data_IF_719581737719
#
_entry.id   IF_719581737719
#
_cell.length_a   1.000
_cell.length_b   1.000
_cell.length_c   1.000
_cell.angle_alpha   90.00
_cell.angle_beta   90.00
_cell.angle_gamma   90.00
#
_symmetry.space_group_name_H-M   'P 1'
#
loop_
_entity.id
_entity.type
_entity.pdbx_description
1 polymer ?
#
# COMPACT_ATOMS: atom_id res chain seq x y z
N UNK A 1 -2.50 52.36 33.82
CA UNK A 1 -3.03 51.28 32.84
C UNK A 1 -2.12 49.79 32.67
N UNK A 2 -2.37 48.74 33.16
CA UNK A 2 -1.59 47.29 33.59
C UNK A 2 -2.14 46.45 32.76
N UNK A 3 -2.31 46.25 32.26
CA UNK A 3 -2.08 45.04 30.89
C UNK A 3 -1.16 44.51 29.74
N UNK A 4 -0.41 43.69 30.48
CA UNK A 4 0.52 42.56 29.25
C UNK A 4 1.30 41.62 30.44
N UNK A 5 1.88 41.57 31.68
CA UNK A 5 2.86 40.98 32.14
C UNK A 5 2.89 39.93 32.26
N UNK A 6 1.65 39.02 32.06
CA UNK A 6 1.47 37.54 31.92
C UNK A 6 1.61 36.84 30.80
N UNK A 7 1.82 37.71 29.55
CA UNK A 7 2.26 37.00 28.03
C UNK A 7 3.54 37.71 28.07
N UNK A 8 4.13 38.54 29.00
CA UNK A 8 5.37 38.93 28.78
C UNK A 8 6.46 37.82 29.22
N UNK A 9 6.13 37.43 30.46
CA UNK A 9 6.10 35.98 30.85
C UNK A 9 6.47 34.95 30.75
N UNK A 10 5.28 34.55 29.99
CA UNK A 10 4.85 33.82 29.10
C UNK A 10 6.24 33.62 28.03
N UNK A 11 6.46 34.52 27.15
CA UNK A 11 7.22 35.16 26.37
C UNK A 11 8.76 34.77 26.81
N UNK A 12 9.15 35.27 27.47
CA UNK A 12 10.24 35.13 28.16
C UNK A 12 10.78 33.99 28.73
N UNK A 13 9.88 32.63 29.15
CA UNK A 13 9.72 31.52 29.41
C UNK A 13 10.30 30.76 28.08
N UNK A 14 8.82 31.21 26.93
CA UNK A 14 9.78 30.29 25.74
C UNK A 14 11.03 30.86 25.16
N UNK A 15 11.56 31.87 25.39
CA UNK A 15 12.87 32.84 24.66
C UNK A 15 14.17 31.85 25.98
N UNK A 16 13.73 31.82 26.74
CA UNK A 16 14.37 30.75 27.93
C UNK A 16 15.07 29.44 27.46
N UNK A 17 13.96 28.53 27.06
CA UNK A 17 13.62 27.73 26.46
C UNK A 17 14.71 27.08 24.95
N UNK A 18 14.92 28.54 23.79
CA UNK A 18 15.50 28.56 23.01
C UNK A 18 16.77 28.27 23.25
N UNK A 19 16.85 29.72 23.78
CA UNK A 19 18.55 30.35 24.18
C UNK A 19 19.20 29.04 25.02
N UNK A 20 18.65 28.29 26.02
CA UNK A 20 19.37 26.90 26.27
C UNK A 20 19.93 25.89 25.37
N UNK A 21 21.38 25.57 25.24
CA UNK A 21 22.55 25.16 24.30
C UNK A 21 22.12 23.89 24.50
N UNK A 22 21.37 23.38 25.54
CA UNK A 22 21.14 22.18 26.00
C UNK A 22 19.48 21.44 25.66
N UNK A 23 19.13 22.18 24.03
CA UNK A 23 18.37 21.28 23.89
C UNK A 23 19.27 19.94 22.81
N UNK A 24 19.49 19.17 23.50
CA UNK A 24 20.39 17.81 23.28
C UNK A 24 18.72 17.45 22.50
N UNK A 25 19.33 17.11 21.29
CA UNK A 25 18.43 16.14 20.43
C UNK A 25 17.70 16.86 19.37
N UNK A 26 18.13 17.58 18.58
CA UNK A 26 18.11 17.39 16.86
C UNK A 26 18.45 16.11 15.99
N UNK A 27 18.19 14.91 16.74
CA UNK A 27 18.29 13.76 16.33
C UNK A 27 18.93 14.12 15.38
N UNK A 28 20.29 13.92 15.19
CA UNK A 28 21.16 13.44 13.39
C UNK A 28 19.90 12.92 12.48
N UNK A 29 19.74 13.11 11.54
CA UNK A 29 18.57 12.58 10.45
C UNK A 29 19.50 11.41 9.86
N UNK A 30 21.04 11.08 10.50
CA UNK A 30 22.41 10.03 10.26
C UNK A 30 22.49 9.00 11.36
N UNK A 31 21.18 9.13 12.23
CA UNK A 31 21.39 7.66 13.13
C UNK A 31 20.21 7.29 13.53
N UNK A 32 20.11 5.90 13.93
CA UNK A 32 18.77 5.20 14.27
C UNK A 32 17.79 6.15 14.91
N UNK A 33 17.16 6.36 14.67
CA UNK A 33 15.61 6.75 15.69
C UNK A 33 15.02 6.08 16.57
N UNK A 34 15.29 4.87 16.64
CA UNK A 34 14.89 3.87 18.13
C UNK A 34 15.92 4.12 18.93
N UNK A 35 15.01 4.32 20.36
CA UNK A 35 15.49 4.60 21.49
C UNK A 35 16.97 3.94 21.69
N UNK A 36 17.96 4.06 22.52
CA UNK A 36 19.38 3.44 23.00
C UNK A 36 19.94 3.24 21.27
N UNK A 37 19.43 3.19 20.43
CA UNK A 37 20.43 2.70 18.87
C UNK A 37 21.30 4.10 18.13
N UNK A 38 22.43 3.85 18.62
CA UNK A 38 23.94 4.84 18.12
C UNK A 38 24.22 4.98 17.15
N UNK A 39 23.65 3.45 16.18
CA UNK A 39 24.02 3.19 14.87
C UNK A 39 24.29 4.36 13.60
N UNK A 40 24.54 4.54 13.23
CA UNK A 40 24.74 5.68 11.57
C UNK A 40 24.42 4.54 10.72
N UNK A 41 23.36 5.79 9.79
CA UNK A 41 22.61 5.61 8.79
C UNK A 41 22.59 5.59 7.33
N UNK A 42 23.74 6.88 6.95
CA UNK A 42 23.90 7.68 6.06
C UNK A 42 24.22 6.21 4.89
N UNK A 43 24.59 5.73 4.82
CA UNK A 43 25.24 4.25 4.23
C UNK A 43 24.43 3.53 4.16
N UNK A 44 23.83 2.66 5.21
CA UNK A 44 23.26 1.78 4.92
C UNK A 44 21.97 1.94 6.14
N UNK A 45 20.88 2.74 5.45
CA UNK A 45 19.63 2.49 6.30
C UNK A 45 18.55 2.13 5.12
N UNK A 46 17.68 1.18 6.23
CA UNK A 46 16.68 1.04 5.33
C UNK A 46 15.91 1.47 5.83
N UNK A 47 14.38 1.64 4.39
CA UNK A 47 13.20 2.70 5.09
C UNK A 47 12.26 1.80 5.07
N UNK A 48 11.35 2.45 5.95
CA UNK A 48 9.96 1.27 6.40
C UNK A 48 9.11 1.96 5.78
N UNK A 49 8.19 1.21 5.23
CA UNK A 49 7.27 1.55 4.19
C UNK A 49 5.88 1.93 4.97
N UNK A 50 5.60 1.43 6.26
CA UNK A 50 4.90 1.87 7.06
C UNK A 50 5.02 3.14 7.64
N UNK A 51 5.55 4.02 7.82
CA UNK A 51 6.47 5.10 8.78
C UNK A 51 7.46 5.90 8.07
N UNK A 52 7.58 5.56 6.90
CA UNK A 52 8.75 6.34 5.98
C UNK A 52 10.08 6.96 6.65
N UNK A 53 10.48 6.43 7.96
CA UNK A 53 11.75 6.93 8.84
C UNK A 53 13.09 5.63 7.91
N UNK A 54 14.43 6.15 8.28
CA UNK A 54 15.01 5.54 7.84
C UNK A 54 15.84 4.39 9.03
N UNK A 55 15.87 3.37 8.96
CA UNK A 55 16.51 2.32 10.38
C UNK A 55 17.78 1.83 9.79
N UNK A 56 18.01 1.27 10.49
CA UNK A 56 19.59 0.42 10.92
C UNK A 56 19.35 -0.68 10.22
N UNK A 57 19.79 -1.63 10.15
CA UNK A 57 19.74 -3.03 9.63
C UNK A 57 19.83 -4.07 10.64
N UNK A 58 19.56 -4.04 12.18
CA UNK A 58 18.90 -4.65 13.14
C UNK A 58 17.68 -3.73 13.66
N UNK A 59 17.25 -2.86 12.87
CA UNK A 59 15.97 -2.23 13.53
C UNK A 59 15.17 -2.08 12.28
N UNK A 60 15.97 -2.67 10.80
CA UNK A 60 14.61 -2.91 10.03
C UNK A 60 13.24 -3.36 9.72
N UNK A 61 13.28 -4.44 10.88
CA UNK A 61 11.67 -4.92 10.70
C UNK A 61 10.80 -4.12 11.25
N UNK A 62 9.63 -3.99 11.10
CA UNK A 62 8.41 -3.39 11.56
C UNK A 62 8.44 -3.73 13.40
N UNK A 63 8.83 -4.66 13.72
CA UNK A 63 8.75 -5.14 15.18
C UNK A 63 9.71 -4.82 15.28
N UNK A 64 10.98 -4.29 15.40
CA UNK A 64 12.26 -3.85 15.99
C UNK A 64 11.47 -2.55 16.06
N UNK A 65 11.23 -1.67 15.54
CA UNK A 65 10.83 -0.29 15.89
C UNK A 65 10.03 0.18 16.33
N UNK A 66 8.55 -0.51 16.05
CA UNK A 66 7.92 -0.05 16.12
C UNK A 66 6.02 -0.79 16.26
N UNK A 67 5.11 -1.10 17.76
CA UNK A 67 4.38 -1.78 17.86
C UNK A 67 3.31 -1.31 16.80
N UNK A 68 3.44 0.06 15.96
CA UNK A 68 2.34 0.39 15.41
C UNK A 68 2.65 -0.43 13.99
N UNK A 69 3.78 -0.29 13.40
CA UNK A 69 4.71 -0.59 12.16
C UNK A 69 4.07 -2.51 12.28
N UNK A 70 4.59 -3.07 13.29
CA UNK A 70 4.02 -4.27 13.80
C UNK A 70 2.53 -4.60 13.00
N UNK A 71 1.23 -3.74 14.28
CA UNK A 71 0.39 -3.94 13.69
C UNK A 71 -0.01 -3.41 12.39
N UNK A 72 0.58 -2.99 11.67
CA UNK A 72 0.32 -2.31 9.96
C UNK A 72 0.89 -3.33 9.10
N UNK A 73 1.96 -3.91 9.60
CA UNK A 73 2.76 -4.75 8.72
C UNK A 73 1.77 -6.52 8.95
N UNK A 74 1.54 -7.09 10.29
CA UNK A 74 0.86 -8.00 9.98
C UNK A 74 -0.63 -7.98 9.64
N UNK A 75 -1.50 -7.16 9.38
CA UNK A 75 -2.76 -6.77 8.74
C UNK A 75 -2.39 -6.65 7.33
N UNK A 76 -1.42 -5.86 6.77
CA UNK A 76 -1.10 -6.24 5.44
C UNK A 76 -0.74 -7.84 4.79
N UNK A 77 0.22 -8.76 5.64
CA UNK A 77 0.31 -9.78 5.43
C UNK A 77 -0.86 -10.81 5.38
N UNK A 78 -1.60 -10.45 6.20
CA UNK A 78 -3.27 -11.18 6.64
C UNK A 78 -4.28 -10.71 5.36
N UNK A 79 -3.97 -9.62 4.65
CA UNK A 79 -4.50 -8.91 3.43
C UNK A 79 -4.33 -10.03 2.37
N UNK A 80 -2.55 -9.78 2.45
CA UNK A 80 -1.89 -10.54 1.09
C UNK A 80 -2.24 -12.26 1.05
N UNK A 81 -2.20 -12.65 2.70
CA UNK A 81 -2.53 -14.15 2.46
C UNK A 81 -3.96 -14.24 2.23
N UNK A 82 -4.86 -13.43 2.66
CA UNK A 82 -6.01 -13.85 1.82
C UNK A 82 -6.74 -13.54 0.56
N UNK A 83 -5.65 -12.59 -0.03
CA UNK A 83 -5.78 -12.19 -1.55
C UNK A 83 -5.39 -13.65 -1.93
N UNK A 84 -3.94 -13.99 -2.13
CA UNK A 84 -3.19 -15.17 -2.18
C UNK A 84 -4.24 -17.05 -1.94
N UNK A 85 -4.49 -16.93 -0.79
CA UNK A 85 -5.58 -17.76 -1.06
C UNK A 85 -6.78 -17.70 -1.58
N UNK A 86 -7.38 -16.52 -2.35
CA UNK A 86 -8.14 -16.61 -2.41
C UNK A 86 -7.98 -16.85 -4.30
N UNK A 87 -7.52 -16.23 -4.49
CA UNK A 87 -6.64 -16.28 -6.39
C UNK A 87 -5.99 -18.04 -6.36
N UNK A 88 -5.64 -18.57 -5.37
CA UNK A 88 -5.45 -19.98 -5.20
C UNK A 88 -6.76 -21.05 -5.95
N UNK A 89 -7.57 -20.47 -4.71
CA UNK A 89 -9.35 -21.13 -4.84
C UNK A 89 -9.40 -20.74 -6.00
N UNK A 90 -9.52 -19.63 -6.78
CA UNK A 90 -10.06 -18.99 -7.84
C UNK A 90 -9.20 -19.77 -9.21
N UNK A 91 -7.85 -20.11 -8.87
CA UNK A 91 -7.42 -20.26 -9.93
C UNK A 91 -7.59 -21.63 -10.29
N UNK A 92 -7.86 -22.56 -9.11
CA UNK A 92 -8.62 -23.99 -9.00
C UNK A 92 -9.61 -24.12 -9.75
N UNK A 93 -10.51 -23.12 -9.43
CA UNK A 93 -11.41 -22.77 -9.76
C UNK A 93 -12.12 -22.81 -11.49
N UNK A 94 -11.09 -21.81 -11.68
CA UNK A 94 -10.68 -21.75 -13.61
C UNK A 94 -9.90 -22.90 -13.90
N UNK A 95 -9.14 -23.72 -13.75
CA UNK A 95 -8.17 -24.88 -13.56
C UNK A 95 -9.45 -25.87 -14.04
N UNK A 96 -10.25 -26.15 -12.93
CA UNK A 96 -11.55 -27.29 -12.44
C UNK A 96 -12.62 -26.17 -13.12
N UNK A 97 -13.08 -26.03 -14.01
CA UNK A 97 -14.85 -25.77 -14.51
C UNK A 97 -15.86 -25.86 -13.32
N UNK A 98 -15.65 -24.80 -12.45
CA UNK A 98 -16.87 -25.30 -10.86
C UNK A 98 -17.16 -23.81 -10.72
N UNK A 99 -18.14 -23.21 -11.24
CA UNK A 99 -19.11 -22.25 -10.44
C UNK A 99 -20.07 -23.04 -11.47
N UNK A 100 -21.11 -23.47 -10.25
CA UNK A 100 -22.32 -24.52 -10.39
C UNK A 100 -21.62 -26.13 -10.77
N UNK A 101 -22.51 -27.29 -10.24
CA UNK A 101 -22.30 -28.30 -10.80
C UNK A 101 -22.76 -28.57 -12.21
N UNK A 102 -22.31 -28.20 -13.37
CA UNK A 102 -22.28 -28.21 -14.46
C UNK A 102 -20.86 -29.40 -15.14
N UNK A 103 -21.37 -30.16 -15.80
CA UNK A 103 -20.76 -31.34 -16.55
C UNK A 103 -19.40 -30.54 -17.09
N UNK A 104 -18.19 -31.05 -17.27
CA UNK A 104 -17.59 -30.59 -18.47
C UNK A 104 -18.05 -30.26 -20.04
N UNK A 105 -18.85 -31.38 -20.34
CA UNK A 105 -19.38 -30.80 -21.99
C UNK A 105 -20.61 -29.90 -21.85
N UNK A 106 -21.31 -29.64 -20.91
CA UNK A 106 -22.00 -27.98 -20.57
C UNK A 106 -21.13 -26.92 -20.91
N UNK A 107 -19.69 -26.78 -19.89
CA UNK A 107 -19.43 -26.07 -19.74
C UNK A 107 -18.34 -25.97 -21.08
N UNK A 108 -18.39 -26.68 -21.98
CA UNK A 108 -17.53 -26.68 -23.52
C UNK A 108 -18.53 -26.10 -24.23
N UNK A 109 -19.81 -26.56 -24.20
CA UNK A 109 -21.32 -26.22 -24.73
C UNK A 109 -21.14 -24.51 -24.76
N UNK A 110 -21.22 -23.97 -23.27
CA UNK A 110 -21.33 -22.55 -22.79
C UNK A 110 -19.91 -21.69 -23.75
N UNK A 111 -18.91 -22.28 -23.37
CA UNK A 111 -17.90 -21.60 -24.08
C UNK A 111 -18.38 -21.37 -25.92
N UNK A 112 -18.42 -22.18 -26.38
CA UNK A 112 -18.99 -22.54 -28.50
C UNK A 112 -19.61 -21.78 -28.43
N UNK A 113 -20.90 -21.40 -27.39
CA UNK A 113 -22.22 -20.36 -27.46
C UNK A 113 -21.48 -19.48 -28.20
N UNK A 114 -20.84 -18.75 -26.39
CA UNK A 114 -20.29 -17.20 -26.28
C UNK A 114 -18.96 -16.94 -27.31
N UNK A 115 -18.03 -17.93 -27.91
CA UNK A 115 -17.53 -17.77 -28.85
C UNK A 115 -18.09 -17.40 -30.17
N UNK A 116 -18.99 -18.13 -30.56
CA UNK A 116 -19.82 -18.10 -31.59
C UNK A 116 -20.75 -16.63 -31.19
N UNK A 117 -21.50 -16.37 -30.97
CA UNK A 117 -21.89 -14.86 -30.25
C UNK A 117 -21.10 -13.59 -30.12
N UNK A 118 -19.64 -13.99 -30.01
CA UNK A 118 -18.47 -12.70 -29.99
C UNK A 118 -18.76 -12.62 -32.07
N UNK A 119 -18.13 -13.72 -32.04
CA UNK A 119 -17.99 -13.67 -33.49
C UNK A 119 -19.11 -12.89 -34.57
N UNK A 120 -20.39 -13.92 -33.91
CA UNK A 120 -21.65 -13.23 -34.93
C UNK A 120 -22.04 -11.17 -34.49
N UNK A 121 -21.24 -10.82 -33.13
CA UNK A 121 -21.42 -9.18 -33.28
C UNK A 121 -20.18 -8.68 -33.91
N UNK A 122 -19.15 -9.56 -33.45
CA UNK A 122 -17.78 -8.49 -34.57
C UNK A 122 -18.55 -8.55 -36.25
N UNK A 123 -19.08 -10.03 -36.69
CA UNK A 123 -19.20 -9.90 -38.15
C UNK A 123 -20.06 -8.68 -38.65
N UNK A 124 -21.43 -8.76 -37.04
CA UNK A 124 -22.57 -7.42 -37.66
C UNK A 124 -21.89 -6.05 -37.67
N UNK A 125 -20.40 -5.75 -36.96
CA UNK A 125 -20.68 -4.62 -36.48
C UNK A 125 -19.33 -4.13 -37.87
N UNK A 126 -18.44 -4.92 -38.21
CA UNK A 126 -17.84 -4.75 -39.75
C UNK A 126 -19.55 -4.68 -40.71
N UNK A 127 -20.44 -5.36 -40.95
CA UNK A 127 -21.35 -5.28 -41.79
C UNK A 127 -21.78 -3.39 -41.70
N UNK A 128 -22.19 -3.14 -40.14
CA UNK A 128 -22.62 -2.62 -40.28
C UNK A 128 -21.73 -1.02 -40.72
N UNK A 129 -20.37 -1.16 -40.67
CA UNK A 129 -19.31 0.17 -41.11
C UNK A 129 -19.58 -0.19 -42.60
N UNK A 130 -19.55 -1.21 -42.85
CA UNK A 130 -19.55 -1.16 -44.88
C UNK A 130 -20.79 -0.61 -45.42
N UNK A 131 -21.88 -0.49 -44.33
CA UNK A 131 -23.05 -0.22 -45.13
C UNK A 131 -23.03 1.19 -44.65
N UNK A 132 -22.05 1.72 -43.78
CA UNK A 132 -22.38 3.36 -43.53
C UNK A 132 -21.17 4.10 -44.50
N UNK A 133 -19.91 2.80 -45.29
CA UNK A 133 -19.60 3.37 -46.05
C UNK A 133 -19.87 3.64 -47.04
N UNK A 134 -20.87 2.39 -47.69
CA UNK A 134 -21.70 3.17 -49.12
C UNK A 134 -22.89 3.68 -48.88
N UNK A 135 -23.10 4.88 -48.14
CA UNK A 135 -24.12 5.67 -47.83
C UNK A 135 -23.57 6.65 -47.68
N UNK A 136 -22.33 7.30 -48.07
CA UNK A 136 -21.70 8.13 -47.94
C UNK A 136 -20.99 8.67 -49.43
#
# INVERSE_FOLDING_TARGET
>A
MKVSTKQDEEIDKLVKIIENPEIENVKDPSLCPVKGCKTKITLMGILCEHCEKKYCIKHRLPEDHSEICRKRNNKEEQRQFKKESFHFIEKEKKESGSGEKTTMEEDRVELEKRFHSQLKKQQNQRKKKNKKKKKK
#
